data_IF_171494807074
#
_entry.id   IF_171494807074
#
_cell.length_a   1.000
_cell.length_b   1.000
_cell.length_c   1.000
_cell.angle_alpha   90.00
_cell.angle_beta   90.00
_cell.angle_gamma   90.00
#
_symmetry.space_group_name_H-M   'P 1'
#
loop_
_entity.id
_entity.type
_entity.pdbx_description
1 polymer ?
#
# COMPACT_ATOMS: atom_id res chain seq x y z
N UNK A 1 39.18 -33.24 -22.86
CA UNK A 1 38.10 -32.45 -22.40
C UNK A 1 37.49 -32.08 -20.93
N UNK A 2 38.06 -31.01 -20.75
CA UNK A 2 37.64 -30.67 -19.65
C UNK A 2 36.54 -29.65 -19.26
N UNK A 3 35.89 -29.68 -17.89
CA UNK A 3 34.48 -29.43 -17.83
C UNK A 3 34.97 -27.69 -17.06
N UNK A 4 34.66 -26.51 -17.98
CA UNK A 4 34.56 -25.55 -17.18
C UNK A 4 33.50 -25.78 -16.54
N UNK A 5 33.66 -25.52 -15.46
CA UNK A 5 32.75 -24.81 -14.18
C UNK A 5 32.24 -23.68 -13.86
N UNK A 6 31.48 -23.24 -14.83
CA UNK A 6 31.22 -21.48 -14.44
C UNK A 6 30.19 -21.37 -13.06
N UNK A 7 30.68 -20.96 -11.92
CA UNK A 7 30.28 -20.43 -11.09
C UNK A 7 29.43 -18.87 -11.42
N UNK A 8 28.38 -19.40 -11.46
CA UNK A 8 27.18 -18.32 -11.45
C UNK A 8 26.17 -18.13 -10.75
N UNK A 9 26.07 -17.83 -9.36
CA UNK A 9 24.97 -16.93 -8.69
C UNK A 9 25.43 -16.49 -7.39
N UNK A 10 26.37 -15.51 -7.39
CA UNK A 10 25.75 -14.97 -5.70
C UNK A 10 24.84 -14.05 -5.43
N UNK A 11 24.16 -14.52 -4.89
CA UNK A 11 22.54 -13.91 -4.22
C UNK A 11 23.22 -12.84 -4.35
N UNK A 12 22.33 -11.39 -4.84
CA UNK A 12 22.38 -10.12 -4.53
C UNK A 12 21.84 -9.69 -3.20
N UNK A 13 22.31 -9.82 -1.74
CA UNK A 13 21.61 -9.76 -1.17
C UNK A 13 21.17 -8.24 -1.02
N UNK A 14 20.03 -7.76 -1.26
CA UNK A 14 19.31 -6.76 -1.08
C UNK A 14 18.96 -6.50 0.21
N UNK A 15 19.79 -5.87 0.85
CA UNK A 15 19.50 -5.65 2.40
C UNK A 15 17.86 -4.10 2.11
N UNK A 16 16.98 -4.88 1.76
CA UNK A 16 15.76 -4.09 2.29
C UNK A 16 15.96 -3.36 3.57
N UNK A 17 15.78 -2.27 3.40
CA UNK A 17 15.25 -1.16 4.90
C UNK A 17 14.32 -1.52 5.32
N UNK A 18 14.04 -2.74 6.18
CA UNK A 18 13.20 -3.28 6.50
C UNK A 18 12.23 -2.17 7.81
N UNK A 19 11.32 -1.32 7.03
CA UNK A 19 11.37 -0.10 7.86
C UNK A 19 10.62 -1.17 9.15
N UNK A 20 11.21 -0.37 10.63
CA UNK A 20 11.49 -1.02 11.43
C UNK A 20 9.90 -0.95 12.63
N UNK A 21 9.40 -2.23 12.37
CA UNK A 21 8.05 -2.50 12.80
C UNK A 21 7.80 -1.60 14.18
N UNK A 22 6.86 -0.90 13.75
CA UNK A 22 6.30 -0.15 15.27
C UNK A 22 5.94 -1.61 16.38
N UNK A 23 5.69 -1.58 17.59
CA UNK A 23 5.49 -2.51 18.17
C UNK A 23 4.39 -3.25 18.17
N UNK A 24 3.19 -3.07 17.11
CA UNK A 24 2.05 -3.54 16.43
C UNK A 24 2.07 -3.95 15.31
N UNK A 25 3.26 -3.91 14.49
CA UNK A 25 3.59 -4.54 13.53
C UNK A 25 2.89 -3.92 11.99
N UNK A 26 1.96 -2.94 12.46
CA UNK A 26 1.40 -1.71 11.75
C UNK A 26 2.55 -0.90 10.87
N UNK A 27 2.42 -1.01 9.96
CA UNK A 27 3.36 0.28 8.81
C UNK A 27 2.20 1.69 8.53
N UNK A 28 2.89 2.70 7.82
CA UNK A 28 2.15 3.62 7.66
C UNK A 28 2.59 3.97 6.13
N UNK A 29 1.79 4.19 5.43
CA UNK A 29 2.11 4.44 3.82
C UNK A 29 1.13 5.50 3.52
N UNK A 30 2.03 6.77 3.21
CA UNK A 30 1.18 7.94 2.81
C UNK A 30 1.42 8.28 1.36
N UNK A 31 0.54 8.16 0.69
CA UNK A 31 -0.12 8.21 -0.99
C UNK A 31 -0.77 9.25 -1.18
N UNK A 32 -1.20 8.96 -3.06
CA UNK A 32 -2.45 9.71 -3.81
C UNK A 32 -3.31 8.43 -4.24
N UNK A 33 -4.38 8.23 -3.78
CA UNK A 33 -5.33 7.31 -4.07
C UNK A 33 -4.87 7.26 -6.20
N UNK A 34 -5.20 6.01 -6.25
CA UNK A 34 -5.28 5.83 -7.61
C UNK A 34 -6.40 5.57 -8.20
N UNK A 35 -7.22 4.61 -7.13
CA UNK A 35 -8.01 4.03 -6.98
C UNK A 35 -8.81 2.99 -5.71
N UNK A 36 -10.04 3.21 -5.51
CA UNK A 36 -10.38 2.96 -4.55
C UNK A 36 -11.72 2.27 -4.47
N UNK A 37 -12.17 1.21 -3.81
CA UNK A 37 -13.03 0.33 -3.92
C UNK A 37 -13.81 -0.06 -2.56
N UNK A 38 -14.80 -0.98 -2.17
CA UNK A 38 -15.35 -1.22 -0.75
C UNK A 38 -14.38 -2.16 -0.17
N UNK A 39 -13.65 -3.17 -1.49
CA UNK A 39 -12.52 -4.48 -0.63
C UNK A 39 -11.52 -3.89 -1.11
N UNK A 40 -10.51 -2.90 -1.72
CA UNK A 40 -9.35 -3.00 -1.46
C UNK A 40 -9.04 -1.40 -2.36
N UNK A 41 -7.46 -0.71 -1.65
CA UNK A 41 -7.77 0.93 -2.54
C UNK A 41 -6.11 0.65 -2.66
N UNK A 42 -5.95 1.23 -4.18
CA UNK A 42 -4.51 1.71 -4.22
C UNK A 42 -3.92 2.88 -4.46
N UNK A 43 -3.09 3.05 -3.94
CA UNK A 43 -2.50 4.16 -3.52
C UNK A 43 -0.72 4.45 -4.13
N UNK A 44 -0.68 5.54 -4.74
CA UNK A 44 1.23 5.78 -5.14
C UNK A 44 1.72 6.59 -3.90
N UNK A 45 3.16 5.76 -3.35
CA UNK A 45 3.63 6.76 -2.49
C UNK A 45 3.99 8.25 -2.77
N UNK A 46 3.82 9.16 -1.87
CA UNK A 46 4.23 10.05 -1.74
C UNK A 46 5.89 10.39 -1.47
N UNK A 47 6.47 11.41 -2.56
CA UNK A 47 7.46 10.97 -2.89
C UNK A 47 8.61 10.16 -3.74
N UNK A 48 7.94 8.87 -4.00
CA UNK A 48 8.15 8.21 -5.15
C UNK A 48 7.00 7.16 -6.20
N UNK A 49 6.81 8.06 -7.22
CA UNK A 49 5.53 8.17 -7.60
C UNK A 49 5.81 7.22 -8.74
N UNK A 50 6.78 6.14 -8.91
CA UNK A 50 6.92 5.04 -9.36
C UNK A 50 6.33 3.67 -8.32
N UNK A 51 6.26 3.97 -7.18
CA UNK A 51 4.89 2.84 -6.19
C UNK A 51 4.03 3.04 -5.98
N UNK A 52 3.61 2.01 -6.99
CA UNK A 52 2.09 2.02 -6.29
C UNK A 52 1.54 1.20 -5.79
N UNK A 53 1.11 0.98 -4.75
CA UNK A 53 0.50 -0.36 -3.75
C UNK A 53 -0.59 -0.61 -3.70
N UNK A 54 -1.38 -1.55 -3.56
CA UNK A 54 -2.30 -1.86 -3.71
C UNK A 54 -2.97 -3.03 -2.31
N UNK A 55 -3.86 -2.23 -1.34
CA UNK A 55 -3.75 -2.84 0.36
C UNK A 55 -5.40 -3.48 0.41
N UNK A 56 -5.73 -4.43 0.57
CA UNK A 56 -6.78 -4.82 0.77
C UNK A 56 -7.59 -4.42 2.07
N UNK A 57 -8.49 -4.03 1.99
CA UNK A 57 -9.26 -3.38 3.21
C UNK A 57 -9.65 -4.44 4.59
N UNK A 58 -9.70 -4.38 5.73
CA UNK A 58 -10.23 -5.42 6.48
C UNK A 58 -11.51 -5.12 6.50
N UNK A 59 -12.43 -6.02 7.21
CA UNK A 59 -13.74 -5.68 7.67
C UNK A 59 -14.14 -4.29 8.05
N UNK A 60 -13.76 -3.96 9.04
CA UNK A 60 -13.80 -2.23 9.55
C UNK A 60 -13.94 -1.59 8.75
N UNK A 61 -12.48 -1.67 7.78
CA UNK A 61 -12.32 -0.59 6.81
C UNK A 61 -12.64 -0.53 5.69
N UNK A 62 -13.21 -1.47 5.40
CA UNK A 62 -14.51 -1.65 3.85
C UNK A 62 -15.72 -0.87 4.58
N UNK A 63 -16.25 -1.46 5.37
CA UNK A 63 -17.55 -0.50 6.24
C UNK A 63 -16.75 0.98 6.34
N UNK A 64 -15.88 1.58 6.90
CA UNK A 64 -15.86 2.96 6.64
C UNK A 64 -15.47 3.34 5.34
N UNK A 65 -15.13 2.67 4.44
CA UNK A 65 -15.35 2.87 3.10
C UNK A 65 -16.09 3.04 1.97
N UNK A 66 -17.35 2.26 2.64
CA UNK A 66 -18.49 2.16 1.83
C UNK A 66 -19.01 3.32 2.06
N UNK A 67 -19.29 3.32 3.72
CA UNK A 67 -19.30 5.35 3.63
C UNK A 67 -19.20 6.54 3.22
N UNK A 68 -17.62 6.13 2.70
CA UNK A 68 -16.91 7.37 1.85
C UNK A 68 -17.35 7.26 0.39
N UNK A 69 -17.82 5.94 -0.27
CA UNK A 69 -18.00 5.78 -1.24
C UNK A 69 -19.69 6.29 -1.61
N UNK A 70 -20.38 6.49 -0.57
CA UNK A 70 -21.95 6.66 -0.63
C UNK A 70 -21.63 8.01 -0.28
N UNK A 71 -20.84 8.86 -0.16
CA UNK A 71 -20.08 10.31 -0.09
C UNK A 71 -19.72 10.78 -1.34
N UNK A 72 -19.23 10.45 -1.87
CA UNK A 72 -18.71 10.47 -3.47
C UNK A 72 -17.34 9.49 -4.19
N UNK A 73 -16.96 8.92 -2.67
CA UNK A 73 -15.56 8.45 -2.66
C UNK A 73 -14.54 9.07 -2.72
N UNK A 74 -13.28 8.41 -2.43
CA UNK A 74 -11.92 8.78 -3.14
C UNK A 74 -11.93 9.14 -4.36
N UNK A 75 -11.23 9.84 -5.18
CA UNK A 75 -11.05 10.47 -6.14
C UNK A 75 -9.18 10.53 -6.56
N UNK A 76 -9.40 10.15 -8.08
CA UNK A 76 -7.62 10.58 -8.30
C UNK A 76 -7.30 11.49 -7.89
N UNK A 77 -5.68 11.25 -6.65
CA UNK A 77 -4.74 12.27 -6.75
C UNK A 77 -4.99 12.61 -5.61
N UNK A 78 -6.24 12.13 -4.38
CA UNK A 78 -6.32 12.32 -2.67
C UNK A 78 -5.37 12.00 -2.31
N UNK A 79 -4.99 12.30 -1.60
CA UNK A 79 -4.05 12.17 -0.13
C UNK A 79 -5.20 11.36 1.01
N UNK A 80 -4.63 10.30 0.92
CA UNK A 80 -4.72 9.28 2.08
C UNK A 80 -3.28 8.80 2.70
N UNK A 81 -3.41 8.70 4.14
CA UNK A 81 -2.95 7.70 4.51
C UNK A 81 -3.28 6.03 4.90
N UNK A 82 -2.80 5.51 4.70
CA UNK A 82 -3.33 4.00 4.63
C UNK A 82 -2.24 3.24 5.65
N UNK A 83 -2.88 2.71 6.99
CA UNK A 83 -2.35 1.91 8.32
C UNK A 83 -2.93 0.25 7.77
N UNK A 84 -1.29 -0.36 7.32
CA UNK A 84 -1.71 -1.20 7.27
C UNK A 84 -0.65 -2.70 7.20
N UNK A 85 -0.71 -3.60 7.62
CA UNK A 85 -0.21 -4.88 7.69
C UNK A 85 0.93 -5.08 7.13
N UNK A 86 2.50 -5.30 7.30
CA UNK A 86 3.17 -5.50 5.95
C UNK A 86 3.41 -7.14 5.65
N UNK A 87 2.75 -7.79 6.75
CA UNK A 87 2.61 -9.74 6.45
C UNK A 87 1.78 -10.08 5.21
N UNK A 88 0.61 -8.89 5.46
CA UNK A 88 -0.63 -9.84 4.73
C UNK A 88 -1.15 -9.01 4.29
N UNK A 89 -0.74 -7.36 3.68
CA UNK A 89 -1.03 -6.10 2.93
C UNK A 89 -2.33 -5.75 2.82
N UNK A 90 -2.76 -6.22 4.33
CA UNK A 90 -3.99 -5.63 4.80
C UNK A 90 -4.17 -4.12 5.37
N UNK A 91 -5.23 -3.56 4.63
CA UNK A 91 -5.39 -1.72 5.04
C UNK A 91 -6.15 -2.41 6.72
N UNK A 92 -5.89 -1.84 8.00
CA UNK A 92 -6.39 -2.03 8.91
C UNK A 92 -7.55 -0.77 8.87
N UNK A 93 -6.55 0.83 8.94
CA UNK A 93 -7.05 1.42 8.71
C UNK A 93 -6.43 2.76 7.70
N UNK A 94 -7.61 4.00 7.04
CA UNK A 94 -7.44 4.55 6.25
C UNK A 94 -7.78 6.07 7.09
N UNK A 95 -6.99 6.87 6.89
CA UNK A 95 -7.51 8.19 6.78
C UNK A 95 -6.96 9.00 5.37
N UNK A 96 -8.15 9.86 4.96
CA UNK A 96 -8.46 10.56 3.64
C UNK A 96 -9.25 11.71 3.73
N UNK A 97 -8.90 12.81 3.14
CA UNK A 97 -10.10 14.01 2.68
C UNK A 97 -10.35 13.44 1.47
N UNK A 98 -11.45 12.70 1.09
CA UNK A 98 -12.62 12.50 0.18
C UNK A 98 -12.75 14.01 -0.41
N UNK A 99 -12.12 14.15 -2.03
CA UNK A 99 -12.21 15.25 -2.90
C UNK A 99 -13.76 15.66 -3.19
N UNK A 100 -14.49 16.68 -2.77
CA UNK A 100 -15.74 16.99 -3.30
C UNK A 100 -15.63 16.43 -4.49
N UNK A 101 -17.00 15.84 -5.16
CA UNK A 101 -17.58 15.06 -5.95
C UNK A 101 -17.72 16.64 -6.89
N UNK A 102 -16.93 16.79 -7.64
CA UNK A 102 -17.40 17.93 -9.18
C UNK A 102 -18.47 17.92 -9.51
#
# INVERSE_FOLDING_TARGET
>A
MVPIVVDTAVPIVVNAIKPKPKPNGVVKFEGLVLNSNTAQITARAKGNDMTIQTFSLSPEASAKMQQIVDKGGYQYGDKVTIYYDPATMRAIKFKGKPSKPI
#
